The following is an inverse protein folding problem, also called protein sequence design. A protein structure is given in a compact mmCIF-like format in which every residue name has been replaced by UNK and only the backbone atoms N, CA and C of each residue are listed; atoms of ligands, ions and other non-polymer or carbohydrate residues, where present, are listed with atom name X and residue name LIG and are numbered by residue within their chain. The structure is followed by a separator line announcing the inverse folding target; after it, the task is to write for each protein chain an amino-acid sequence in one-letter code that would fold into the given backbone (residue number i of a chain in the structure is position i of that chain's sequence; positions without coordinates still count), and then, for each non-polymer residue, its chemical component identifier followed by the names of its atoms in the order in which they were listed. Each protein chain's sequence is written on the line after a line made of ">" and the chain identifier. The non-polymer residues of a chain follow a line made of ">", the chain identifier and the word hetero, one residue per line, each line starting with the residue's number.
data_IF_759933736543
#
_entry.id   IF_759933736543
#
_cell.length_a   1.000
_cell.length_b   1.000
_cell.length_c   1.000
_cell.angle_alpha   90.00
_cell.angle_beta   90.00
_cell.angle_gamma   90.00
#
_symmetry.space_group_name_H-M   'P 1'
#
loop_
_entity.id
_entity.type
_entity.pdbx_description
1 polymer ?
#
# COMPACT_ATOMS: atom_id res chain seq x y z
N UNK A 1 -28.23 -16.95 21.06
CA UNK A 1 -28.53 -15.60 20.84
C UNK A 1 -27.36 -14.87 21.68
N UNK A 2 -27.05 -13.87 20.67
CA UNK A 2 -25.55 -13.38 21.01
C UNK A 2 -26.12 -12.21 21.55
N UNK A 3 -25.66 -11.50 22.15
CA UNK A 3 -25.92 -9.81 23.29
C UNK A 3 -24.72 -9.39 23.08
N UNK A 4 -24.83 -8.07 22.17
CA UNK A 4 -24.10 -6.84 21.93
C UNK A 4 -24.51 -5.76 21.99
N UNK A 5 -23.66 -4.60 22.60
CA UNK A 5 -24.27 -3.62 22.86
C UNK A 5 -24.35 -2.74 21.67
N UNK A 6 -24.89 -1.15 22.36
CA UNK A 6 -24.98 -0.58 20.88
C UNK A 6 -23.71 -0.11 20.07
N UNK A 7 -23.73 0.20 18.41
CA UNK A 7 -22.40 0.05 18.07
C UNK A 7 -22.13 -0.73 16.40
N UNK A 8 -21.04 -0.40 16.25
CA UNK A 8 -20.61 -1.34 14.85
C UNK A 8 -19.57 -2.23 14.83
N UNK A 9 -20.62 -3.35 14.02
CA UNK A 9 -20.10 -4.66 14.52
C UNK A 9 -19.60 -5.33 13.16
N UNK A 10 -18.62 -5.80 12.99
CA UNK A 10 -17.78 -6.65 11.64
C UNK A 10 -17.98 -7.60 12.45
N UNK A 11 -18.91 -8.94 11.46
CA UNK A 11 -19.64 -10.27 11.95
C UNK A 11 -18.78 -11.02 10.51
N UNK A 12 -18.15 -11.83 11.10
CA UNK A 12 -17.63 -12.96 9.75
C UNK A 12 -17.68 -14.71 11.11
N UNK A 13 -18.65 -15.17 9.56
CA UNK A 13 -19.23 -16.56 9.81
C UNK A 13 -18.52 -17.45 9.06
N UNK A 14 -18.02 -18.54 9.23
CA UNK A 14 -17.15 -19.39 8.83
C UNK A 14 -18.00 -20.65 9.08
N UNK A 15 -18.17 -21.96 8.65
CA UNK A 15 -18.48 -22.62 8.11
C UNK A 15 -17.30 -23.94 9.58
N UNK A 16 -17.89 -24.79 10.07
CA UNK A 16 -17.43 -25.67 10.78
C UNK A 16 -16.57 -26.81 10.05
N UNK A 17 -15.59 -27.44 10.38
CA UNK A 17 -14.81 -28.10 8.87
C UNK A 17 -15.50 -29.48 8.72
N UNK A 18 -16.46 -29.83 9.78
CA UNK A 18 -17.27 -31.02 9.66
C UNK A 18 -18.45 -30.46 8.57
N UNK A 19 -18.86 -29.25 8.59
CA UNK A 19 -19.97 -29.05 7.72
C UNK A 19 -19.64 -28.36 6.32
N UNK A 20 -18.29 -28.64 6.03
CA UNK A 20 -17.41 -27.59 4.89
C UNK A 20 -15.88 -28.49 5.02
N UNK A 21 -16.07 -29.50 4.33
CA UNK A 21 -14.87 -30.36 3.40
C UNK A 21 -13.39 -29.31 3.16
N UNK A 22 -12.56 -30.10 3.94
CA UNK A 22 -11.45 -29.75 3.56
C UNK A 22 -11.10 -29.83 1.84
N UNK A 23 -10.46 -28.55 1.37
CA UNK A 23 -9.76 -28.29 -0.55
C UNK A 23 -8.47 -28.25 -0.24
N UNK A 24 -7.59 -29.18 -0.58
CA UNK A 24 -5.78 -28.68 -0.47
C UNK A 24 -6.04 -28.05 -2.16
N UNK A 25 -5.71 -26.87 -2.56
CA UNK A 25 -5.52 -26.51 -3.36
C UNK A 25 -3.71 -25.66 -3.80
N UNK A 26 -2.96 -26.17 -4.39
CA UNK A 26 -1.75 -25.79 -4.39
C UNK A 26 -1.17 -26.37 -3.00
N UNK A 27 -1.32 -26.99 -2.12
CA UNK A 27 -0.81 -27.52 -1.00
C UNK A 27 -1.33 -26.75 -0.33
N UNK A 28 -1.83 -25.69 -0.18
CA UNK A 28 -2.68 -24.88 1.12
C UNK A 28 -4.02 -25.28 1.44
N UNK A 29 -4.95 -26.06 2.60
CA UNK A 29 -5.74 -26.46 2.83
C UNK A 29 -7.20 -25.23 3.15
N UNK A 30 -8.26 -25.29 2.76
CA UNK A 30 -9.21 -24.49 2.81
C UNK A 30 -10.24 -25.21 3.34
N UNK A 31 -11.45 -24.74 4.11
CA UNK A 31 -12.74 -24.92 4.16
C UNK A 31 -13.42 -24.64 2.38
N UNK A 32 -13.98 -25.48 2.29
CA UNK A 32 -15.13 -25.67 0.73
C UNK A 32 -16.29 -24.83 0.71
N UNK A 33 -16.80 -24.08 2.15
CA UNK A 33 -17.27 -23.06 2.42
C UNK A 33 -16.49 -21.89 2.26
N UNK A 34 -16.76 -20.80 1.67
CA UNK A 34 -16.32 -19.33 2.15
C UNK A 34 -16.63 -18.44 3.29
N UNK A 35 -15.83 -17.64 3.87
CA UNK A 35 -16.05 -17.09 5.18
C UNK A 35 -16.92 -15.92 4.55
N UNK A 36 -17.93 -15.68 5.29
CA UNK A 36 -19.01 -14.75 4.65
C UNK A 36 -18.58 -13.43 6.06
N UNK A 37 -18.24 -11.86 5.09
CA UNK A 37 -18.31 -11.64 6.73
C UNK A 37 -18.73 -9.75 5.83
N UNK A 38 -19.25 -9.16 7.13
CA UNK A 38 -20.66 -8.08 6.77
C UNK A 38 -20.26 -6.62 8.05
N UNK A 39 -20.33 -5.76 7.84
CA UNK A 39 -20.31 -4.68 8.78
C UNK A 39 -21.76 -4.36 9.20
N UNK A 40 -22.29 -4.34 10.54
CA UNK A 40 -23.79 -3.89 10.59
C UNK A 40 -23.25 -2.66 11.55
N UNK A 41 -24.11 -1.85 11.86
CA UNK A 41 -24.44 -0.60 13.08
C UNK A 41 -25.88 -1.93 13.60
N UNK A 42 -25.45 -2.08 15.22
CA UNK A 42 -26.10 -2.66 15.99
C UNK A 42 -26.88 -1.61 17.03
N UNK A 43 -28.17 -1.14 16.74
CA UNK A 43 -28.67 -0.49 18.12
C UNK A 43 -30.42 -0.51 17.86
N UNK A 44 -30.59 -2.10 18.11
CA UNK A 44 -31.38 -2.70 18.57
C UNK A 44 -31.41 -4.23 18.45
N UNK A 45 -32.66 -4.87 18.46
CA UNK A 45 -32.92 -6.16 18.03
C UNK A 45 -32.58 -6.37 16.83
N UNK A 46 -31.41 -7.39 16.30
CA UNK A 46 -31.49 -7.54 14.65
C UNK A 46 -31.68 -8.80 14.77
N UNK A 47 -31.88 -9.52 13.54
CA UNK A 47 -32.18 -10.64 13.11
C UNK A 47 -31.07 -10.86 11.55
N UNK A 48 -29.76 -11.38 11.53
CA UNK A 48 -29.55 -12.01 10.73
C UNK A 48 -29.44 -13.69 10.00
N UNK A 49 -29.55 -13.48 8.86
CA UNK A 49 -30.06 -14.65 8.49
C UNK A 49 -28.44 -14.75 6.85
N UNK A 50 -27.62 -15.24 6.99
CA UNK A 50 -26.22 -15.82 6.23
C UNK A 50 -26.90 -17.17 5.60
N UNK A 51 -26.47 -16.77 4.24
CA UNK A 51 -26.06 -18.25 3.70
C UNK A 51 -24.47 -18.64 3.04
N UNK A 52 -23.58 -19.54 3.43
CA UNK A 52 -22.39 -19.67 2.90
C UNK A 52 -22.44 -20.14 1.78
N UNK A 53 -21.61 -19.14 0.89
CA UNK A 53 -21.35 -19.91 -0.62
C UNK A 53 -20.55 -20.59 -1.09
N UNK A 54 -20.28 -21.52 -1.85
CA UNK A 54 -18.83 -22.49 -1.98
C UNK A 54 -17.94 -21.18 -2.18
N UNK A 55 -16.63 -21.62 -1.43
CA UNK A 55 -15.39 -20.87 -2.28
C UNK A 55 -14.96 -21.12 -2.64
N UNK A 56 -14.10 -20.22 -3.53
CA UNK A 56 -12.84 -20.88 -4.65
C UNK A 56 -11.52 -20.12 -3.96
N UNK A 57 -10.33 -20.81 -4.74
CA UNK A 57 -9.11 -20.52 -3.68
C UNK A 57 -8.40 -19.54 -4.97
N UNK A 58 -8.37 -18.16 -4.53
CA UNK A 58 -7.43 -17.41 -5.09
C UNK A 58 -5.94 -17.17 -4.93
N UNK A 59 -5.45 -17.92 -5.76
CA UNK A 59 -3.85 -18.13 -5.18
C UNK A 59 -2.53 -17.42 -6.03
N UNK A 60 -1.56 -17.12 -5.79
CA UNK A 60 -0.21 -16.86 -6.85
C UNK A 60 0.93 -16.24 -5.60
N UNK A 61 1.77 -15.95 -6.97
CA UNK A 61 2.81 -15.86 -6.28
C UNK A 61 3.16 -13.89 -6.38
N UNK A 62 4.10 -13.49 -5.39
CA UNK A 62 4.44 -11.68 -5.80
C UNK A 62 6.24 -12.31 -6.19
N UNK A 63 6.58 -11.39 -7.45
CA UNK A 63 7.57 -11.47 -7.49
C UNK A 63 7.98 -9.59 -8.02
N UNK A 64 9.26 -9.23 -8.05
CA UNK A 64 9.59 -8.15 -8.54
C UNK A 64 10.10 -8.43 -9.84
N UNK A 65 10.70 -7.34 -11.06
CA UNK A 65 10.78 -7.31 -12.29
C UNK A 65 11.47 -8.25 -12.83
N UNK A 66 12.60 -8.73 -11.22
CA UNK A 66 14.03 -10.07 -11.91
C UNK A 66 13.20 -11.55 -11.43
N UNK A 67 11.72 -11.12 -11.31
CA UNK A 67 11.71 -12.42 -11.16
C UNK A 67 11.88 -13.19 -9.33
N UNK A 68 12.06 -12.53 -8.98
CA UNK A 68 12.61 -12.73 -7.36
C UNK A 68 11.20 -12.49 -6.70
N UNK A 69 11.40 -13.63 -5.37
CA UNK A 69 10.14 -14.07 -5.10
C UNK A 69 9.94 -12.48 -3.61
N UNK A 70 9.03 -12.19 -3.32
CA UNK A 70 8.64 -11.21 -2.71
C UNK A 70 8.20 -11.41 -1.19
N UNK A 71 8.83 -12.03 -0.01
CA UNK A 71 8.29 -12.65 0.85
C UNK A 71 7.72 -11.34 2.00
N UNK A 72 6.37 -11.61 3.01
CA UNK A 72 6.21 -11.33 4.22
C UNK A 72 5.19 -10.08 3.30
N UNK A 73 4.43 -10.03 2.33
CA UNK A 73 3.84 -9.05 1.33
C UNK A 73 2.42 -9.07 2.07
N UNK A 74 1.82 -8.41 2.16
CA UNK A 74 0.20 -8.72 2.49
C UNK A 74 -0.50 -8.50 1.55
N UNK A 75 -1.22 -9.55 1.61
CA UNK A 75 -2.23 -9.38 0.30
C UNK A 75 -4.47 -9.32 0.65
N UNK A 76 -4.61 -8.59 0.35
CA UNK A 76 -6.00 -8.12 1.14
C UNK A 76 -7.00 -7.66 0.19
N UNK A 77 -7.96 -8.31 0.34
CA UNK A 77 -9.32 -8.30 -0.43
C UNK A 77 -10.80 -7.45 0.37
N UNK A 78 -11.21 -6.60 -1.12
CA UNK A 78 -11.97 -6.03 -0.37
C UNK A 78 -13.45 -6.27 -1.52
N UNK A 79 -14.59 -5.71 -1.00
CA UNK A 79 -15.88 -5.53 -1.55
C UNK A 79 -15.65 -3.89 -2.32
N UNK A 80 -15.49 -3.28 -0.62
CA UNK A 80 -15.53 -1.72 -1.78
C UNK A 80 -14.08 -1.25 -0.88
N UNK A 81 -13.17 -0.66 -1.89
CA UNK A 81 -12.44 -0.18 -1.22
C UNK A 81 -12.23 1.12 -0.33
N UNK A 82 -13.26 1.74 0.28
CA UNK A 82 -13.58 2.21 1.19
C UNK A 82 -13.44 1.34 2.47
N UNK A 83 -14.24 0.09 2.61
CA UNK A 83 -14.12 -0.62 4.01
C UNK A 83 -13.66 -1.51 4.00
N UNK A 84 -13.42 -2.39 4.80
CA UNK A 84 -12.40 -2.71 5.36
C UNK A 84 -12.06 -4.18 5.18
N UNK A 85 -10.84 -5.10 4.78
CA UNK A 85 -10.71 -6.18 4.01
C UNK A 85 -11.37 -7.57 4.50
N UNK A 86 -12.30 -7.57 3.18
CA UNK A 86 -12.63 -9.40 3.47
C UNK A 86 -11.45 -10.32 3.50
N UNK A 87 -10.72 -10.72 3.15
CA UNK A 87 -9.66 -11.83 3.44
C UNK A 87 -8.25 -10.61 3.25
N UNK A 88 -7.34 -11.76 4.31
CA UNK A 88 -5.77 -11.45 4.00
C UNK A 88 -5.28 -12.70 3.86
N UNK A 89 -4.04 -12.43 3.62
CA UNK A 89 -2.95 -12.93 3.36
C UNK A 89 -1.17 -12.83 3.03
N UNK A 90 -0.26 -12.73 3.77
CA UNK A 90 0.90 -12.70 3.75
C UNK A 90 1.61 -13.59 2.91
N UNK A 91 2.40 -13.98 2.04
CA UNK A 91 3.32 -14.48 1.01
C UNK A 91 4.49 -15.24 1.97
N UNK A 92 4.09 -15.98 1.42
CA UNK A 92 5.50 -16.95 2.11
C UNK A 92 7.29 -17.22 1.27
N UNK A 93 7.77 -17.44 2.01
CA UNK A 93 9.42 -17.58 1.79
C UNK A 93 9.71 -17.51 0.07
N UNK A 94 8.70 -18.35 -0.72
CA UNK A 94 8.91 -18.71 -2.20
C UNK A 94 7.62 -17.06 -2.84
N UNK A 95 7.37 -16.00 -1.79
CA UNK A 95 5.94 -15.13 -2.53
C UNK A 95 4.97 -15.50 -2.50
N UNK A 96 4.26 -17.07 -2.57
CA UNK A 96 3.10 -17.70 -2.42
C UNK A 96 2.54 -16.66 -1.55
N UNK A 97 1.09 -16.58 -2.04
CA UNK A 97 0.30 -16.19 -1.12
C UNK A 97 -1.30 -16.73 -1.69
N UNK A 98 -2.26 -17.18 -0.71
CA UNK A 98 -3.83 -18.15 -1.22
C UNK A 98 -4.55 -17.46 0.04
N UNK A 99 -5.64 -16.99 -0.93
CA UNK A 99 -7.06 -16.49 -0.24
C UNK A 99 -8.42 -17.40 -0.78
N UNK A 100 -9.03 -17.75 0.07
CA UNK A 100 -10.59 -18.59 0.06
C UNK A 100 -11.63 -17.64 0.07
N UNK A 101 -11.86 -17.25 -1.49
CA UNK A 101 -13.63 -16.01 -1.48
C UNK A 101 -14.83 -17.31 -2.38
N UNK A 102 -15.59 -16.26 -1.90
CA UNK A 102 -17.10 -16.66 -2.91
C UNK A 102 -16.43 -16.24 -3.71
N UNK A 103 -17.94 -16.30 -5.23
CA UNK A 103 -17.30 -16.16 -6.43
C UNK A 103 -18.02 -14.51 -6.62
N UNK A 104 -17.97 -13.58 -6.78
CA UNK A 104 -17.94 -12.16 -7.27
C UNK A 104 -16.80 -10.96 -7.52
N UNK A 105 -17.19 -10.04 -7.64
CA UNK A 105 -16.20 -8.91 -7.71
C UNK A 105 -15.89 -8.27 -6.98
N UNK A 106 -14.56 -8.23 -6.55
CA UNK A 106 -13.91 -7.36 -5.70
C UNK A 106 -12.58 -6.41 -6.27
N UNK A 107 -11.68 -5.99 -5.04
CA UNK A 107 -10.92 -5.09 -5.55
C UNK A 107 -9.47 -6.25 -4.71
N UNK A 108 -8.49 -6.50 -5.14
CA UNK A 108 -7.34 -6.87 -4.63
C UNK A 108 -6.24 -5.87 -4.60
N UNK A 109 -5.56 -5.69 -2.97
CA UNK A 109 -5.14 -4.41 -2.81
C UNK A 109 -3.87 -5.48 -2.19
N UNK A 110 -2.09 -5.07 -2.48
CA UNK A 110 -0.65 -5.32 -1.99
C UNK A 110 -0.49 -4.42 -1.48
N UNK A 111 0.15 -5.04 0.20
CA UNK A 111 0.87 -4.43 0.80
C UNK A 111 -0.05 -2.91 1.55
N UNK A 112 -1.56 -2.46 1.08
CA UNK A 112 -2.38 -1.45 1.28
C UNK A 112 -1.86 -0.38 0.17
N UNK A 113 -1.36 -0.71 -1.03
CA UNK A 113 -0.83 -0.20 -2.26
C UNK A 113 -2.40 0.22 -3.05
N UNK A 114 -3.66 0.95 -2.05
CA UNK A 114 -4.78 0.95 -2.80
C UNK A 114 -4.74 1.89 -4.26
N UNK A 115 -4.03 2.39 -4.62
CA UNK A 115 -3.84 3.20 -6.00
C UNK A 115 -3.46 1.94 -7.00
N UNK A 116 -2.45 0.78 -6.65
CA UNK A 116 -2.58 -0.10 -7.61
C UNK A 116 -3.39 -1.10 -7.15
N UNK A 117 -4.80 -0.98 -6.77
CA UNK A 117 -6.05 -1.96 -6.38
C UNK A 117 -6.30 -2.68 -7.81
N UNK A 118 -6.18 -3.53 -7.62
CA UNK A 118 -6.43 -4.49 -9.05
C UNK A 118 -7.77 -5.11 -8.74
N UNK A 119 -8.69 -4.63 -9.76
CA UNK A 119 -10.36 -5.24 -9.57
C UNK A 119 -10.55 -6.57 -10.08
N UNK A 120 -10.82 -7.81 -9.87
CA UNK A 120 -10.41 -8.83 -9.84
C UNK A 120 -12.21 -9.37 -9.49
N UNK A 121 -12.65 -9.91 -10.85
CA UNK A 121 -13.57 -10.84 -10.98
C UNK A 121 -13.30 -12.60 -10.56
N UNK A 122 -13.91 -13.13 -9.32
CA UNK A 122 -13.75 -14.57 -8.96
C UNK A 122 -14.75 -15.47 -9.16
N UNK A 123 -14.73 -16.40 -10.01
CA UNK A 123 -15.62 -17.44 -10.78
C UNK A 123 -15.47 -18.51 -10.03
N UNK A 124 -16.39 -19.36 -10.07
CA UNK A 124 -16.18 -20.64 -9.31
C UNK A 124 -15.28 -21.86 -9.28
N UNK A 125 -14.21 -21.79 -10.46
CA UNK A 125 -12.78 -22.17 -10.49
C UNK A 125 -11.95 -21.84 -9.59
N UNK A 126 -10.64 -22.62 -9.30
CA UNK A 126 -9.71 -21.52 -8.60
C UNK A 126 -8.38 -21.02 -9.60
N UNK A 127 -8.27 -19.61 -9.20
CA UNK A 127 -7.89 -18.61 -10.09
C UNK A 127 -6.24 -18.31 -9.88
N UNK A 128 -5.49 -18.61 -10.73
CA UNK A 128 -4.26 -17.99 -10.41
C UNK A 128 -3.71 -16.85 -10.63
N UNK A 129 -3.01 -15.66 -9.76
CA UNK A 129 -3.24 -14.33 -10.20
C UNK A 129 -1.46 -13.74 -9.57
N UNK A 130 -0.66 -14.08 -10.47
CA UNK A 130 0.87 -13.79 -10.56
C UNK A 130 0.70 -12.11 -9.93
N UNK A 131 1.65 -11.47 -9.18
CA UNK A 131 1.71 -9.89 -9.06
C UNK A 131 3.28 -9.92 -9.35
N UNK A 132 3.41 -8.62 -10.23
CA UNK A 132 4.79 -8.36 -10.21
C UNK A 132 4.82 -6.79 -9.33
N UNK A 133 5.76 -6.48 -8.07
CA UNK A 133 5.27 -5.73 -7.20
C UNK A 133 6.44 -5.03 -6.83
N UNK A 134 7.18 -4.31 -7.11
CA UNK A 134 8.42 -3.63 -7.00
C UNK A 134 8.72 -3.09 -5.30
N UNK A 135 7.72 -3.06 -4.76
CA UNK A 135 7.81 -2.44 -3.28
C UNK A 135 8.09 -1.43 -2.83
N UNK A 136 8.39 -0.78 -2.05
CA UNK A 136 8.37 0.53 -1.12
C UNK A 136 9.88 0.80 -1.64
N UNK A 137 10.40 1.53 -2.64
CA UNK A 137 12.12 1.62 -2.79
C UNK A 137 12.26 2.32 -2.01
N UNK A 138 13.47 2.07 -1.31
CA UNK A 138 14.71 3.68 -0.86
C UNK A 138 15.18 4.28 -1.53
N UNK A 139 14.76 5.46 -1.30
CA UNK A 139 15.53 6.59 -2.17
C UNK A 139 16.46 7.60 -1.05
N UNK A 140 17.71 7.75 -1.32
CA UNK A 140 18.72 8.18 -0.50
C UNK A 140 19.11 9.73 -1.51
N UNK A 141 19.57 10.50 -1.12
CA UNK A 141 19.64 11.59 -1.51
C UNK A 141 21.08 11.79 -0.82
N UNK A 142 21.85 12.22 -1.48
CA UNK A 142 23.40 13.05 -1.11
C UNK A 142 23.27 14.46 -1.48
N UNK A 143 23.20 15.18 -0.58
CA UNK A 143 23.52 16.84 -1.19
C UNK A 143 24.43 18.02 -0.75
N UNK A 144 24.74 18.35 -1.44
CA UNK A 144 25.95 19.17 -2.26
C UNK A 144 26.00 20.31 -2.18
N UNK A 145 26.50 21.30 -1.96
CA UNK A 145 27.00 22.67 -2.56
C UNK A 145 28.10 22.20 -3.58
N UNK A 146 28.05 23.50 -4.57
CA UNK A 146 28.98 23.33 -5.85
C UNK A 146 30.23 23.28 -5.46
N UNK A 147 30.72 24.30 -3.82
CA UNK A 147 31.88 24.80 -3.03
C UNK A 147 32.42 22.90 -2.66
N UNK A 148 31.69 21.80 -2.80
CA UNK A 148 31.36 20.81 -2.42
C UNK A 148 31.13 20.06 -1.31
N UNK A 149 30.52 21.55 0.35
CA UNK A 149 30.57 21.42 1.46
C UNK A 149 29.03 20.15 1.69
N UNK A 150 29.06 19.53 2.09
CA UNK A 150 27.59 18.77 2.46
C UNK A 150 26.35 20.07 2.84
N UNK A 151 25.50 19.84 2.52
CA UNK A 151 24.03 20.74 2.52
C UNK A 151 23.09 20.08 3.65
N UNK A 152 23.74 20.61 5.16
CA UNK A 152 22.55 19.48 5.81
C UNK A 152 21.32 20.40 6.11
N UNK A 153 20.50 20.02 7.35
CA UNK A 153 18.99 20.57 7.32
C UNK A 153 18.07 20.59 5.92
N UNK A 154 18.41 21.07 4.81
CA UNK A 154 17.84 20.93 3.21
C UNK A 154 16.56 20.02 3.66
N UNK A 155 15.46 21.11 3.75
CA UNK A 155 13.76 20.42 3.23
C UNK A 155 14.28 19.57 1.69
N UNK A 156 14.05 18.69 1.65
CA UNK A 156 13.61 17.59 0.64
C UNK A 156 11.97 17.43 0.69
N UNK A 157 11.59 18.41 -0.11
CA UNK A 157 9.92 17.88 -0.87
C UNK A 157 9.43 17.14 -1.50
N UNK A 158 8.34 16.27 -1.48
CA UNK A 158 8.35 15.19 -2.53
C UNK A 158 6.84 15.26 -2.48
N UNK A 159 6.36 14.86 -3.72
CA UNK A 159 5.17 14.78 -4.33
C UNK A 159 5.06 13.72 -5.30
N UNK A 160 3.71 13.11 -5.48
CA UNK A 160 3.61 12.49 -6.87
C UNK A 160 3.77 13.27 -8.43
N UNK A 161 4.47 13.06 -9.26
CA UNK A 161 4.05 14.07 -10.47
C UNK A 161 3.06 14.63 -11.07
N UNK A 162 2.63 15.63 -10.67
CA UNK A 162 1.47 16.24 -10.89
C UNK A 162 0.35 16.72 -9.87
N UNK A 163 1.01 16.95 -8.75
CA UNK A 163 1.18 17.13 -7.77
C UNK A 163 1.41 18.48 -7.28
N UNK A 164 0.82 19.63 -6.84
CA UNK A 164 1.60 20.65 -6.40
C UNK A 164 2.23 20.60 -4.76
N UNK A 165 3.40 21.26 -4.59
CA UNK A 165 3.96 21.21 -2.96
C UNK A 165 2.95 21.89 -2.19
N UNK A 166 2.42 21.26 -1.36
CA UNK A 166 1.61 21.80 -0.35
C UNK A 166 2.55 22.58 0.90
N UNK A 167 3.06 23.72 0.64
CA UNK A 167 3.67 24.12 1.92
C UNK A 167 3.47 24.39 3.17
N UNK A 168 2.16 24.44 3.50
CA UNK A 168 1.94 24.37 4.95
C UNK A 168 1.79 22.85 5.74
N UNK A 169 2.35 22.67 6.52
CA UNK A 169 2.23 21.81 7.80
C UNK A 169 1.23 21.93 8.04
N UNK A 170 -0.06 22.24 7.96
CA UNK A 170 -1.15 22.08 7.99
C UNK A 170 -2.21 20.86 6.94
N UNK A 171 -2.22 19.53 8.10
CA UNK A 171 -2.73 18.62 7.50
C UNK A 171 -4.45 19.01 7.29
N UNK A 172 -4.77 19.18 5.47
CA UNK A 172 -6.38 20.08 5.44
C UNK A 172 -6.93 18.93 6.02
N UNK A 173 -7.61 19.55 7.15
CA UNK A 173 -8.95 18.98 7.35
C UNK A 173 -9.90 18.56 6.74
N UNK A 174 -10.23 17.55 5.95
CA UNK A 174 -11.43 17.47 5.32
C UNK A 174 -10.96 17.30 3.96
N UNK A 175 -10.09 16.65 3.03
CA UNK A 175 -10.14 16.35 1.88
C UNK A 175 -10.85 15.05 1.79
N UNK A 176 -12.08 15.08 0.48
CA UNK A 176 -12.86 14.24 -0.20
C UNK A 176 -12.45 12.38 -0.34
N UNK A 177 -12.77 11.52 0.44
CA UNK A 177 -12.13 10.78 -0.34
C UNK A 177 -12.33 10.43 -1.53
N UNK A 178 -11.44 10.10 -2.24
CA UNK A 178 -11.72 9.59 -4.10
C UNK A 178 -10.35 9.88 -4.23
N UNK A 179 -8.59 10.40 -3.62
CA UNK A 179 -7.83 11.00 -4.11
C UNK A 179 -6.94 9.64 -3.68
N UNK A 180 -6.09 8.93 -4.23
CA UNK A 180 -5.34 7.47 -3.96
C UNK A 180 -4.35 8.66 -2.45
N UNK A 181 -3.68 8.14 -1.61
CA UNK A 181 -3.12 8.98 -0.69
C UNK A 181 -1.66 8.48 -1.10
N UNK A 182 -1.24 9.18 -2.12
CA UNK A 182 0.54 8.61 -1.91
C UNK A 182 1.23 9.64 -1.33
N UNK A 183 2.41 9.45 -0.70
CA UNK A 183 2.87 9.79 0.46
C UNK A 183 3.30 11.35 -0.21
N UNK A 184 3.31 12.44 0.81
CA UNK A 184 3.87 13.66 0.14
C UNK A 184 4.06 14.26 1.34
N UNK A 185 5.25 14.94 1.36
CA UNK A 185 5.41 15.84 2.53
C UNK A 185 6.94 15.92 2.30
N UNK A 186 7.72 15.85 3.64
CA UNK A 186 9.40 16.36 3.28
C UNK A 186 9.81 15.65 4.05
N UNK A 187 11.09 15.60 4.47
CA UNK A 187 12.49 15.40 5.06
C UNK A 187 13.36 16.22 4.78
N UNK A 188 14.28 15.97 6.58
CA UNK A 188 15.52 17.18 6.79
C UNK A 188 16.83 16.15 6.32
N UNK A 189 17.96 16.88 5.45
CA UNK A 189 19.20 15.87 5.60
C UNK A 189 19.49 16.32 7.09
N UNK A 190 20.58 14.93 6.66
CA UNK A 190 21.36 15.08 8.35
C UNK A 190 22.40 15.94 8.05
N UNK A 191 23.26 15.81 8.87
CA UNK A 191 24.41 16.87 9.20
C UNK A 191 26.03 16.43 7.87
N UNK A 192 25.68 15.09 7.23
CA UNK A 192 26.49 14.69 5.97
C UNK A 192 25.54 15.20 4.95
N UNK A 193 25.06 16.00 5.01
CA UNK A 193 23.50 16.06 3.75
C UNK A 193 22.93 14.56 3.11
N UNK A 194 22.56 13.86 3.99
CA UNK A 194 22.70 12.59 3.09
C UNK A 194 20.71 12.63 3.82
N UNK A 195 19.52 12.34 3.01
CA UNK A 195 18.45 11.52 3.35
C UNK A 195 17.84 10.70 2.96
N UNK A 196 17.46 9.58 3.32
CA UNK A 196 16.72 8.04 3.50
C UNK A 196 15.11 8.58 3.00
N UNK A 197 14.47 8.12 1.94
CA UNK A 197 13.08 8.07 2.37
C UNK A 197 12.66 6.86 1.98
N UNK A 198 11.37 5.92 1.97
CA UNK A 198 10.89 5.58 1.00
C UNK A 198 9.84 5.26 0.66
N UNK A 199 9.26 5.29 -0.65
CA UNK A 199 8.81 5.76 -1.75
C UNK A 199 7.97 4.75 -2.66
N UNK A 200 6.80 3.83 -2.63
CA UNK A 200 5.84 3.09 -3.51
C UNK A 200 7.15 3.67 -5.64
N UNK A 201 6.62 2.75 -6.07
CA UNK A 201 7.07 2.76 -7.04
C UNK A 201 5.89 3.99 -7.57
N UNK A 202 6.85 5.10 -8.55
CA UNK A 202 5.66 5.93 -9.12
C UNK A 202 6.87 6.48 -9.92
N UNK A 203 6.20 7.75 -10.09
CA UNK A 203 7.06 9.10 -10.78
C UNK A 203 6.30 10.28 -9.76
N UNK A 204 7.80 11.04 -9.25
CA UNK A 204 7.70 12.17 -8.05
C UNK A 204 8.26 13.33 -8.35
N UNK A 205 7.86 14.20 -8.10
CA UNK A 205 8.38 15.47 -7.83
C UNK A 205 9.13 15.75 -6.83
N UNK A 206 10.59 16.35 -6.76
CA UNK A 206 11.55 16.56 -5.48
C UNK A 206 11.65 18.11 -5.45
N UNK A 207 11.76 18.48 -4.30
CA UNK A 207 12.20 19.99 -4.01
C UNK A 207 12.95 20.16 -3.34
N UNK A 208 14.48 20.07 -3.89
CA UNK A 208 15.50 20.95 -2.57
C UNK A 208 15.32 22.12 -2.06
N UNK A 209 14.86 22.25 -0.37
CA UNK A 209 14.99 23.60 0.09
C UNK A 209 16.11 24.43 1.10
N UNK A 210 16.95 24.26 0.72
CA UNK A 210 17.85 24.60 1.68
C UNK A 210 17.78 25.52 2.96
N UNK A 211 18.39 25.53 4.41
CA UNK A 211 17.62 26.64 5.18
C UNK A 211 17.89 28.22 4.43
N UNK A 212 16.94 29.18 5.18
CA UNK A 212 16.92 30.29 4.52
C UNK A 212 18.13 30.98 4.87
N UNK A 213 18.64 31.34 6.10
CA UNK A 213 19.86 31.70 5.92
C UNK A 213 21.34 30.77 5.65
N UNK A 214 20.94 29.91 4.57
CA UNK A 214 22.06 29.11 4.07
C UNK A 214 22.25 29.66 2.66
N UNK A 215 23.87 29.62 2.16
CA UNK A 215 23.94 29.83 1.57
C UNK A 215 23.89 29.38 -0.32
N UNK A 216 23.07 28.28 -0.46
CA UNK A 216 22.37 28.10 -1.52
C UNK A 216 21.01 27.93 -2.34
N UNK A 217 20.83 28.33 -3.78
CA UNK A 217 19.76 28.12 -4.23
C UNK A 217 18.70 26.77 -4.20
N UNK A 218 17.22 27.08 -3.76
CA UNK A 218 16.53 25.98 -4.39
C UNK A 218 17.04 25.13 -5.81
N UNK A 219 16.83 23.69 -5.79
CA UNK A 219 16.93 22.98 -6.76
C UNK A 219 15.54 22.26 -6.78
N UNK A 220 14.94 21.78 -7.94
CA UNK A 220 13.65 20.76 -8.08
C UNK A 220 14.13 19.54 -9.51
N UNK A 221 13.93 18.51 -9.11
CA UNK A 221 13.63 17.62 -9.89
C UNK A 221 12.29 16.92 -10.05
N UNK A 222 12.00 17.61 -11.50
CA UNK A 222 10.13 17.24 -11.76
C UNK A 222 9.91 16.02 -12.14
N UNK A 223 10.66 14.95 -12.50
CA UNK A 223 10.20 13.78 -12.52
C UNK A 223 11.60 12.87 -11.96
N UNK A 224 11.18 11.68 -11.13
CA UNK A 224 12.41 11.09 -10.95
C UNK A 224 11.43 9.48 -10.57
N UNK A 225 11.22 8.77 -11.99
CA UNK A 225 10.97 7.36 -11.74
C UNK A 225 11.48 6.44 -10.77
N UNK A 226 10.72 6.16 -9.90
CA UNK A 226 11.22 4.96 -9.18
C UNK A 226 10.62 3.40 -9.15
N UNK A 227 11.28 3.05 -9.67
CA UNK A 227 10.93 1.18 -9.70
C UNK A 227 12.00 0.27 -9.03
N UNK A 228 13.08 0.70 -8.23
CA UNK A 228 13.92 -0.37 -7.33
C UNK A 228 14.39 1.12 -6.54
N UNK A 229 15.57 0.46 -5.70
CA UNK A 229 16.16 1.72 -4.31
C UNK A 229 17.03 2.43 -5.75
N UNK A 230 17.13 3.89 -5.16
CA UNK A 230 18.22 4.92 -5.86
C UNK A 230 18.45 5.61 -4.84
N UNK A 231 20.19 5.73 -5.20
CA UNK A 231 20.80 6.50 -4.42
C UNK A 231 21.22 7.47 -5.94
N UNK A 232 21.34 9.15 -5.06
CA UNK A 232 21.62 10.33 -5.77
C UNK A 232 22.31 11.12 -5.46
N UNK A 233 23.10 11.69 -5.75
CA UNK A 233 23.80 12.83 -5.30
C UNK A 233 23.55 14.07 -5.94
N UNK A 234 22.77 15.49 -4.92
CA UNK A 234 22.42 16.40 -5.72
C UNK A 234 23.24 17.29 -5.46
N UNK A 235 23.57 18.29 -6.62
CA UNK A 235 24.61 19.66 -6.83
C UNK A 235 23.68 20.79 -6.08
N UNK A 236 23.83 21.73 -5.72
CA UNK A 236 23.12 23.01 -5.32
C UNK A 236 24.02 23.98 -4.97
N UNK A 237 23.91 25.26 -5.88
CA UNK A 237 23.89 26.43 -6.40
C UNK A 237 24.33 27.21 -5.28
N UNK A 238 25.49 27.96 -5.16
CA UNK A 238 25.48 29.40 -4.20
C UNK A 238 24.60 30.27 -4.80
N UNK A 239 23.73 31.02 -3.84
CA UNK A 239 22.96 32.22 -3.65
C UNK A 239 23.67 33.82 -4.68
N UNK A 240 23.28 33.36 -5.54
CA UNK A 240 24.25 34.75 -6.39
C UNK A 240 24.04 35.90 -5.59
N UNK A 241 25.19 36.50 -5.01
CA UNK A 241 25.20 38.13 -4.26
C UNK A 241 24.88 38.78 -5.59
#
# INVERSE_FOLDING_TARGET
>A
MLSLPRGSYRVTISAHPKDSPTLSVGGIEYASLAPWTRTFEIDGENQLNCKLADGTAVFGKISDDAGQARPGVKVAVYEDLQGEAIALATTDSEGRYGLFLSPGKYHLVVHRDFSQAREIEIESEPCEINIVWHGWSQVVFHLVGEDGQAVPRCRVLYAPYGDDYVESGQEKPGGKSGAVDYPHGFVLTQDDGSCKLTLPSGVYSFRFVPPQAGSYEPKSIRQLSISADVAKKITLELKRS
#
